data_IF_246506705545
#
_entry.id   IF_246506705545
#
_cell.length_a   1.000
_cell.length_b   1.000
_cell.length_c   1.000
_cell.angle_alpha   90.00
_cell.angle_beta   90.00
_cell.angle_gamma   90.00
#
_symmetry.space_group_name_H-M   'P 1'
#
loop_
_entity.id
_entity.type
_entity.pdbx_description
1 polymer ?
#
# COMPACT_ATOMS: atom_id res chain seq x y z
N UNK A 1 69.05 -6.98 32.90
CA UNK A 1 68.48 -6.91 31.36
C UNK A 1 66.88 -6.95 31.06
N UNK A 2 66.45 -5.10 30.79
CA UNK A 2 65.03 -4.93 31.33
C UNK A 2 64.30 -5.05 30.01
N UNK A 3 62.85 -5.53 29.87
CA UNK A 3 61.81 -5.53 28.67
C UNK A 3 61.22 -6.68 28.35
N UNK A 4 59.74 -6.84 28.95
CA UNK A 4 59.32 -6.76 28.71
C UNK A 4 58.07 -7.99 27.23
N UNK A 5 56.92 -8.65 28.30
CA UNK A 5 55.73 -9.05 27.81
C UNK A 5 54.96 -9.46 28.75
N UNK A 6 54.21 -8.71 29.61
CA UNK A 6 53.09 -7.77 28.57
C UNK A 6 51.73 -9.01 28.16
N UNK A 7 50.60 -9.18 29.12
CA UNK A 7 49.37 -9.91 28.60
C UNK A 7 49.00 -10.78 28.27
N UNK A 8 48.36 -11.58 29.01
CA UNK A 8 47.03 -11.66 28.95
C UNK A 8 46.73 -12.43 30.11
N UNK A 9 46.09 -11.74 31.37
CA UNK A 9 45.36 -12.66 32.68
C UNK A 9 44.41 -11.87 33.29
N UNK A 10 43.73 -11.53 32.43
CA UNK A 10 42.33 -11.17 32.92
C UNK A 10 41.10 -10.92 31.96
N UNK A 11 39.71 -10.27 32.51
CA UNK A 11 38.66 -10.14 31.61
C UNK A 11 37.72 -11.67 31.30
N UNK A 12 37.13 -12.53 32.22
CA UNK A 12 35.88 -12.13 32.48
C UNK A 12 35.15 -12.82 31.62
N UNK A 13 34.22 -13.80 32.21
CA UNK A 13 32.99 -14.40 31.74
C UNK A 13 31.75 -13.57 31.58
N UNK A 14 31.46 -13.34 30.43
CA UNK A 14 29.86 -12.50 30.47
C UNK A 14 29.09 -13.49 29.48
N UNK A 15 28.42 -14.01 30.06
CA UNK A 15 27.09 -13.88 30.28
C UNK A 15 26.74 -12.88 29.09
N UNK A 16 26.05 -12.94 28.18
CA UNK A 16 24.60 -13.33 27.86
C UNK A 16 24.18 -13.96 26.65
N UNK A 17 22.97 -15.15 27.23
CA UNK A 17 21.65 -15.15 26.71
C UNK A 17 21.35 -14.82 25.19
N UNK A 18 22.30 -15.66 23.92
CA UNK A 18 21.88 -15.47 22.57
C UNK A 18 20.96 -16.09 22.40
N UNK A 19 19.68 -15.30 22.56
CA UNK A 19 18.51 -15.34 22.13
C UNK A 19 18.27 -16.63 21.04
N UNK A 20 17.32 -17.95 21.27
CA UNK A 20 17.19 -18.62 20.16
C UNK A 20 16.06 -17.84 19.83
N UNK A 21 15.78 -17.01 18.69
CA UNK A 21 14.85 -17.06 17.52
C UNK A 21 15.36 -17.66 16.64
N UNK A 22 15.14 -18.94 16.73
CA UNK A 22 14.09 -20.02 16.06
C UNK A 22 13.98 -18.80 14.72
N UNK A 23 14.06 -18.17 13.76
CA UNK A 23 13.59 -18.01 12.76
C UNK A 23 13.17 -19.01 11.93
N UNK A 24 12.34 -19.73 12.28
CA UNK A 24 11.87 -21.16 11.17
C UNK A 24 11.79 -19.98 9.98
N UNK A 25 12.62 -20.51 9.09
CA UNK A 25 11.60 -20.43 7.28
C UNK A 25 10.62 -21.06 7.64
N UNK A 26 9.44 -20.64 7.80
CA UNK A 26 7.95 -20.84 7.76
C UNK A 26 8.05 -20.77 6.37
N UNK A 27 7.49 -21.61 5.44
CA UNK A 27 6.64 -21.59 4.43
C UNK A 27 5.74 -21.22 4.50
N UNK A 28 5.38 -20.34 4.77
CA UNK A 28 3.41 -19.70 4.87
C UNK A 28 3.15 -18.38 4.10
N UNK A 29 3.43 -18.76 2.16
CA UNK A 29 1.93 -18.45 1.80
C UNK A 29 1.78 -17.03 1.44
N UNK A 30 3.58 -16.20 1.27
CA UNK A 30 3.21 -14.58 0.25
C UNK A 30 1.42 -14.22 0.45
N UNK A 31 1.27 -13.94 2.04
CA UNK A 31 0.05 -13.27 2.27
C UNK A 31 0.29 -12.53 3.20
N UNK A 32 1.04 -11.91 3.77
CA UNK A 32 1.39 -10.60 4.74
C UNK A 32 1.00 -9.04 4.19
N UNK A 33 0.64 -8.29 5.02
CA UNK A 33 0.48 -6.66 4.75
C UNK A 33 1.65 -6.64 5.51
N UNK A 34 2.58 -6.21 5.16
CA UNK A 34 3.85 -5.74 6.26
C UNK A 34 4.63 -4.44 5.69
N UNK A 35 5.20 -3.67 6.41
CA UNK A 35 5.65 -2.54 6.05
C UNK A 35 7.22 -2.31 6.18
N UNK A 36 7.83 -3.20 5.22
CA UNK A 36 9.18 -3.29 5.26
C UNK A 36 10.15 -1.89 4.86
N UNK A 37 9.77 -0.76 4.24
CA UNK A 37 10.48 -0.11 4.14
C UNK A 37 10.25 0.96 5.28
N UNK A 38 9.29 0.88 6.25
CA UNK A 38 9.23 1.90 7.03
C UNK A 38 8.51 3.28 7.00
N UNK A 39 7.69 3.32 6.33
CA UNK A 39 7.39 4.87 5.51
C UNK A 39 5.50 4.67 6.84
N UNK A 40 5.45 3.90 7.61
CA UNK A 40 4.40 3.41 8.00
C UNK A 40 2.76 3.38 7.31
N UNK A 41 2.99 3.20 5.89
CA UNK A 41 2.32 2.25 5.03
C UNK A 41 2.71 0.81 4.72
N UNK A 42 1.67 -0.16 5.05
CA UNK A 42 2.09 -1.57 4.71
C UNK A 42 1.72 -2.09 2.90
N UNK A 43 2.70 -3.00 2.75
CA UNK A 43 2.38 -3.36 1.06
C UNK A 43 1.56 -4.97 1.39
N UNK A 44 1.30 -5.22 0.54
CA UNK A 44 1.27 -7.04 -0.03
C UNK A 44 -0.49 -7.48 0.22
N UNK A 45 -0.84 -8.43 -0.26
CA UNK A 45 -1.95 -8.91 -0.95
C UNK A 45 -2.70 -9.06 0.57
N UNK A 46 -2.65 -9.60 1.65
CA UNK A 46 -3.00 -9.20 2.82
C UNK A 46 -3.80 -7.54 3.61
N UNK A 47 -2.91 -6.46 2.77
CA UNK A 47 -4.11 -5.32 3.28
C UNK A 47 -4.86 -4.98 2.69
N UNK A 48 -5.89 -4.79 3.48
CA UNK A 48 -7.33 -4.49 3.44
C UNK A 48 -7.46 -3.20 3.45
N UNK A 49 -6.80 -2.21 3.26
CA UNK A 49 -7.30 -0.63 3.34
C UNK A 49 -6.81 -0.07 1.78
N UNK A 50 -7.83 1.36 1.79
CA UNK A 50 -8.07 1.44 0.14
C UNK A 50 -6.97 1.92 -0.54
N UNK A 51 -5.60 1.84 0.40
CA UNK A 51 -4.69 2.61 -0.49
C UNK A 51 -3.35 1.62 0.18
N UNK A 52 -2.49 0.59 -0.28
CA UNK A 52 -1.57 -0.23 0.42
C UNK A 52 -0.70 0.61 -0.51
N UNK A 53 0.45 0.01 0.36
CA UNK A 53 2.04 0.16 -0.54
C UNK A 53 2.12 -0.30 -1.69
N UNK A 54 2.53 0.22 -2.78
CA UNK A 54 2.70 -0.37 -4.06
C UNK A 54 4.30 -0.83 -4.05
N UNK A 55 5.32 -0.28 -3.34
CA UNK A 55 6.77 -0.84 -3.34
C UNK A 55 7.32 -0.70 -2.02
N UNK A 56 6.84 -1.75 -1.31
CA UNK A 56 7.47 -1.82 0.13
C UNK A 56 8.72 -2.25 0.14
N UNK A 57 9.66 -1.86 -0.76
CA UNK A 57 11.21 -1.59 -0.35
C UNK A 57 11.86 -0.40 -0.75
N UNK A 58 10.78 0.80 -0.45
CA UNK A 58 11.37 2.28 -0.67
C UNK A 58 9.96 3.12 0.16
N UNK A 59 11.03 4.03 1.37
CA UNK A 59 10.36 4.84 1.40
C UNK A 59 9.79 6.20 1.52
N UNK A 60 10.33 6.36 -0.34
CA UNK A 60 9.61 7.46 -0.73
C UNK A 60 8.52 7.24 -1.71
N UNK A 61 8.07 5.62 -1.96
CA UNK A 61 6.76 5.31 -2.35
C UNK A 61 5.66 4.68 -1.47
N UNK A 62 4.63 5.49 -1.52
CA UNK A 62 3.70 5.33 -0.89
C UNK A 62 2.51 6.24 -1.44
N UNK A 63 0.94 5.90 -0.75
CA UNK A 63 -0.19 6.07 -1.31
C UNK A 63 -0.24 7.94 -0.52
N UNK A 64 0.49 8.44 -0.01
CA UNK A 64 1.05 9.46 0.75
C UNK A 64 1.79 10.46 -0.03
N UNK A 65 2.99 9.70 -0.62
CA UNK A 65 4.38 10.87 -0.99
C UNK A 65 3.92 11.90 -2.02
N UNK A 66 4.31 12.52 -2.72
CA UNK A 66 4.47 13.76 -3.65
C UNK A 66 5.22 13.00 -5.05
N UNK A 67 4.28 12.94 -6.17
CA UNK A 67 5.04 12.64 -7.22
C UNK A 67 6.31 13.54 -7.79
N UNK A 68 7.19 12.55 -8.14
CA UNK A 68 8.70 12.63 -8.68
C UNK A 68 8.65 12.79 -9.94
N UNK A 69 8.66 13.60 -10.96
CA UNK A 69 8.65 13.39 -12.43
C UNK A 69 9.90 13.11 -12.95
N UNK A 70 11.15 12.74 -12.52
CA UNK A 70 12.20 12.92 -12.70
C UNK A 70 12.38 10.96 -12.82
N UNK A 71 11.77 10.21 -12.25
CA UNK A 71 11.50 8.79 -12.16
C UNK A 71 10.16 8.10 -13.02
N UNK A 72 10.64 6.97 -13.09
CA UNK A 72 9.78 6.20 -13.85
C UNK A 72 8.57 5.16 -12.61
N UNK A 73 8.84 5.79 -11.66
CA UNK A 73 8.06 5.34 -10.21
C UNK A 73 6.98 5.87 -10.26
N UNK A 74 5.69 5.37 -9.69
CA UNK A 74 4.79 5.58 -9.10
C UNK A 74 4.97 5.89 -7.66
N UNK A 75 5.09 7.12 -7.28
CA UNK A 75 5.67 7.61 -6.01
C UNK A 75 4.39 7.82 -4.91
N UNK A 76 2.90 8.15 -5.47
CA UNK A 76 2.05 8.39 -4.75
C UNK A 76 1.21 7.10 -4.76
N UNK A 77 1.27 5.97 -5.22
CA UNK A 77 0.33 4.82 -5.73
C UNK A 77 -0.53 4.50 -6.37
N UNK A 78 -1.27 5.49 -6.74
CA UNK A 78 -2.47 6.33 -7.41
C UNK A 78 -3.04 5.35 -8.89
N UNK A 79 -1.26 4.59 -9.50
CA UNK A 79 -1.49 3.88 -10.57
C UNK A 79 -1.54 4.55 -11.85
N UNK A 80 -0.53 5.98 -11.87
CA UNK A 80 -0.03 7.11 -12.95
C UNK A 80 1.16 7.80 -12.41
N UNK A 81 2.07 6.84 -13.20
CA UNK A 81 3.89 7.06 -13.55
C UNK A 81 3.84 8.54 -13.47
N UNK A 82 4.67 9.30 -13.58
CA UNK A 82 5.19 10.73 -13.77
C UNK A 82 3.67 12.16 -13.99
N UNK A 83 2.95 11.73 -13.28
CA UNK A 83 2.05 12.91 -13.72
C UNK A 83 2.25 14.27 -12.38
N UNK A 84 1.14 15.15 -12.49
CA UNK A 84 1.38 16.26 -11.90
C UNK A 84 2.64 17.05 -12.27
N UNK A 85 3.64 16.63 -13.43
CA UNK A 85 4.80 17.03 -13.68
C UNK A 85 4.88 18.77 -14.47
N UNK A 86 3.71 19.18 -14.53
CA UNK A 86 3.67 20.38 -14.61
C UNK A 86 3.02 21.63 -13.65
N UNK A 87 2.79 21.23 -12.08
CA UNK A 87 1.87 21.56 -11.69
C UNK A 87 0.55 22.04 -11.50
N UNK A 88 0.01 21.48 -12.84
CA UNK A 88 -1.20 21.11 -12.72
C UNK A 88 -2.36 20.28 -11.96
N UNK A 89 -1.69 19.79 -10.54
CA UNK A 89 -2.63 19.49 -9.28
C UNK A 89 -3.31 20.60 -8.66
N UNK A 90 -2.62 22.03 -9.02
CA UNK A 90 -3.51 22.93 -8.38
C UNK A 90 -4.81 23.48 -8.53
N UNK A 91 -5.64 22.28 -9.08
CA UNK A 91 -7.22 22.36 -8.94
C UNK A 91 -7.46 21.69 -7.74
N UNK A 92 -8.30 21.95 -6.94
CA UNK A 92 -9.20 21.24 -6.13
C UNK A 92 -9.66 19.95 -6.29
N UNK A 93 -9.31 19.00 -5.45
CA UNK A 93 -10.63 17.70 -6.18
C UNK A 93 -12.16 18.54 -6.00
N UNK A 94 -12.46 17.54 -6.84
CA UNK A 94 -14.10 17.79 -7.25
C UNK A 94 -14.90 16.01 -6.72
N UNK A 95 -15.70 16.09 -6.67
CA UNK A 95 -16.71 15.12 -6.44
C UNK A 95 -17.14 14.26 -7.48
N UNK A 96 -17.08 13.36 -7.32
CA UNK A 96 -17.02 12.41 -8.67
C UNK A 96 -18.04 11.01 -7.52
N UNK A 97 -18.43 9.98 -9.01
CA UNK A 97 -18.94 9.12 -8.36
C UNK A 97 -20.30 9.02 -7.77
N UNK A 98 -21.30 8.04 -7.69
CA UNK A 98 -22.61 8.02 -7.25
C UNK A 98 -23.24 6.77 -6.34
N UNK A 99 -24.11 7.38 -5.39
CA UNK A 99 -24.45 5.66 -4.43
C UNK A 99 -23.13 5.71 -3.53
N UNK A 100 -22.97 4.63 -2.94
CA UNK A 100 -21.73 4.12 -2.22
C UNK A 100 -20.38 4.46 -3.25
N UNK A 101 -20.70 4.94 -4.38
CA UNK A 101 -19.15 4.95 -5.02
C UNK A 101 -18.86 6.42 -4.94
N UNK A 102 -19.33 7.44 -4.30
CA UNK A 102 -19.00 8.61 -4.33
C UNK A 102 -17.85 8.77 -3.61
N UNK A 103 -17.12 9.52 -4.06
CA UNK A 103 -15.54 9.94 -4.00
C UNK A 103 -15.13 11.25 -4.69
N UNK A 104 -13.66 11.55 -4.96
CA UNK A 104 -13.17 12.55 -5.64
C UNK A 104 -12.09 12.01 -6.42
N UNK A 105 -12.18 13.08 -7.19
CA UNK A 105 -11.18 13.23 -8.49
C UNK A 105 -10.37 13.73 -8.36
N UNK A 106 -9.24 13.58 -8.53
CA UNK A 106 -7.84 14.84 -8.99
C UNK A 106 -7.79 15.43 -10.12
N UNK A 107 -6.87 16.19 -10.22
CA UNK A 107 -6.43 16.85 -11.52
C UNK A 107 -5.11 16.45 -11.82
N UNK A 108 -5.10 16.18 -13.45
CA UNK A 108 -3.38 15.72 -13.32
C UNK A 108 -3.07 16.03 -14.96
N UNK A 109 -2.46 17.02 -15.54
CA UNK A 109 -1.99 17.43 -16.17
C UNK A 109 -3.00 17.74 -17.44
N UNK A 110 -4.35 18.43 -17.14
CA UNK A 110 -5.50 19.04 -18.23
C UNK A 110 -6.58 17.93 -17.78
N UNK A 111 -6.31 16.91 -17.34
CA UNK A 111 -7.39 15.62 -17.17
C UNK A 111 -8.09 15.11 -15.71
N UNK A 112 -8.71 14.33 -15.66
CA UNK A 112 -9.33 14.18 -14.38
C UNK A 112 -8.70 12.70 -14.18
N UNK A 113 -8.97 12.38 -12.60
CA UNK A 113 -8.20 10.79 -12.52
C UNK A 113 -9.73 9.76 -12.39
N UNK A 114 -9.23 8.54 -12.26
CA UNK A 114 -10.47 7.72 -12.09
C UNK A 114 -11.06 8.19 -10.47
N UNK A 115 -12.53 8.08 -10.19
CA UNK A 115 -12.75 8.36 -8.78
C UNK A 115 -12.46 7.17 -8.10
N UNK A 116 -12.14 7.88 -7.62
CA UNK A 116 -11.18 7.84 -5.94
C UNK A 116 -12.38 7.55 -5.14
N UNK A 117 -12.89 6.27 -4.51
CA UNK A 117 -14.18 6.46 -3.52
C UNK A 117 -13.69 7.03 -2.54
N UNK A 118 -14.81 7.31 -1.74
CA UNK A 118 -14.79 7.81 0.24
C UNK A 118 -14.15 6.17 0.97
N UNK A 119 -15.24 5.04 0.29
CA UNK A 119 -15.69 3.95 1.05
C UNK A 119 -14.69 2.88 0.26
N UNK A 120 -13.62 1.80 0.67
CA UNK A 120 -13.51 0.71 0.03
C UNK A 120 -14.26 0.18 -1.29
N UNK A 121 -14.20 -0.29 -1.94
CA UNK A 121 -15.17 -0.87 -3.28
C UNK A 121 -15.12 -2.25 -2.00
N UNK A 122 -16.29 -3.12 -2.33
CA UNK A 122 -16.47 -4.16 -2.15
C UNK A 122 -17.04 -4.88 -3.08
N UNK A 123 -16.70 -6.61 -3.04
CA UNK A 123 -17.66 -7.19 -4.29
C UNK A 123 -19.05 -7.10 -3.98
N UNK A 124 -19.65 -7.09 -4.94
CA UNK A 124 -21.14 -6.90 -5.27
C UNK A 124 -22.11 -8.13 -4.10
N UNK A 125 -22.91 -7.20 -3.65
CA UNK A 125 -23.62 -8.48 -3.05
C UNK A 125 -24.73 -8.69 -3.44
N UNK A 126 -24.44 -10.30 -4.06
CA UNK A 126 -25.95 -10.94 -4.51
C UNK A 126 -26.69 -11.49 -4.09
N UNK A 127 -26.78 -11.01 -2.87
CA UNK A 127 -28.23 -11.92 -2.26
C UNK A 127 -28.23 -13.16 -2.32
N UNK A 128 -29.38 -13.99 -1.85
CA UNK A 128 -29.35 -15.36 -1.50
C UNK A 128 -30.33 -15.75 -2.90
N UNK A 129 -30.75 -15.00 -3.91
CA UNK A 129 -31.54 -14.87 -4.75
C UNK A 129 -30.20 -15.04 -5.97
N UNK A 130 -29.38 -14.30 -5.91
CA UNK A 130 -27.90 -14.35 -6.77
C UNK A 130 -27.99 -13.15 -7.59
N UNK A 131 -28.98 -12.45 -7.66
CA UNK A 131 -29.59 -10.80 -8.46
C UNK A 131 -28.84 -10.33 -7.69
N UNK A 132 -28.67 -9.46 -7.35
CA UNK A 132 -27.93 -8.32 -6.84
C UNK A 132 -29.03 -7.69 -5.68
N UNK A 133 -28.23 -6.73 -5.30
CA UNK A 133 -29.29 -5.71 -4.01
C UNK A 133 -29.43 -4.13 -5.28
N UNK A 134 -28.62 -3.86 -6.16
CA UNK A 134 -29.16 -2.97 -7.35
C UNK A 134 -28.26 -1.93 -7.13
N UNK A 135 -27.32 -2.34 -5.91
CA UNK A 135 -25.89 -1.22 -6.06
C UNK A 135 -24.79 -1.54 -6.46
N UNK A 136 -23.72 -1.18 -7.26
CA UNK A 136 -22.56 -0.68 -7.44
C UNK A 136 -22.00 -0.86 -6.13
N UNK A 137 -21.19 -2.07 -5.61
CA UNK A 137 -20.68 -2.39 -4.30
C UNK A 137 -19.20 -2.07 -4.86
N UNK A 138 -18.32 -2.64 -6.00
CA UNK A 138 -17.30 -2.81 -6.49
C UNK A 138 -16.80 -1.38 -7.16
N UNK A 139 -17.63 -0.66 -7.23
CA UNK A 139 -17.56 0.89 -7.80
C UNK A 139 -16.84 0.67 -9.17
N UNK A 140 -16.96 -0.66 -10.21
CA UNK A 140 -16.28 -0.54 -11.52
C UNK A 140 -17.71 -0.18 -12.47
N UNK A 141 -18.53 0.74 -11.67
CA UNK A 141 -19.46 1.47 -13.07
C UNK A 141 -20.87 0.78 -13.52
N UNK A 142 -20.71 -0.93 -13.29
CA UNK A 142 -21.95 -1.43 -13.71
C UNK A 142 -22.48 -2.24 -12.36
N UNK A 143 -23.75 -2.51 -12.37
CA UNK A 143 -24.77 -2.62 -11.37
C UNK A 143 -24.46 -4.34 -11.49
N UNK A 144 -24.21 -4.92 -10.16
CA UNK A 144 -24.81 -6.48 -9.74
C UNK A 144 -23.59 -7.43 -11.05
N UNK A 145 -22.84 -6.88 -11.40
CA UNK A 145 -22.22 -7.81 -12.78
C UNK A 145 -21.44 -8.52 -12.26
N UNK A 146 -21.24 -9.00 -10.72
CA UNK A 146 -20.60 -10.25 -10.27
C UNK A 146 -21.50 -11.07 -10.23
N UNK A 147 -22.73 -10.82 -10.33
CA UNK A 147 -23.99 -11.46 -9.66
C UNK A 147 -24.47 -12.84 -10.60
N UNK A 148 -25.17 -13.96 -10.07
CA UNK A 148 -25.88 -14.59 -11.17
C UNK A 148 -26.47 -14.00 -12.15
N UNK A 149 -26.43 -14.08 -13.17
CA UNK A 149 -26.84 -13.19 -14.64
C UNK A 149 -28.35 -13.70 -14.41
N UNK A 150 -29.47 -13.14 -14.16
CA UNK A 150 -30.77 -13.18 -14.38
C UNK A 150 -31.43 -14.11 -16.07
#
# INVERSE_FOLDING_TARGET
>A
MRRALLLVLLMTVLLTTGCAEVHSPSPDSGLECVDEDGDGVPAGPGCTGPYPDCDDESERVSPYADERCATPEDEDCDGIVDECCGGDCSEPPRPCGLGRCQGIQMRYDGSWSQCIPEIPPEPENCGPEGTGDGVDDDCDGEIDDGCLAP
#
